data_IF_052259183815
#
_entry.id   IF_052259183815
#
_cell.length_a   1.000
_cell.length_b   1.000
_cell.length_c   1.000
_cell.angle_alpha   90.00
_cell.angle_beta   90.00
_cell.angle_gamma   90.00
#
_symmetry.space_group_name_H-M   'P 1'
#
loop_
_entity.id
_entity.type
_entity.pdbx_description
1 polymer ?
#
# COMPACT_ATOMS: atom_id res chain seq x y z
N UNK A 1 -27.79 -6.99 9.35
CA UNK A 1 -26.55 -5.76 8.80
C UNK A 1 -25.76 -4.99 9.27
N UNK A 2 -25.92 -4.95 10.48
CA UNK A 2 -24.58 -4.44 11.61
C UNK A 2 -24.18 -5.76 12.11
N UNK A 3 -24.16 -6.96 12.11
CA UNK A 3 -23.55 -7.83 12.23
C UNK A 3 -23.90 -8.52 13.71
N UNK A 4 -25.28 -8.04 14.12
CA UNK A 4 -25.83 -8.63 15.21
C UNK A 4 -26.71 -9.44 15.48
N UNK A 5 -27.29 -11.17 15.58
CA UNK A 5 -28.07 -11.68 15.17
C UNK A 5 -29.57 -11.19 15.66
N UNK A 6 -30.68 -11.23 14.86
CA UNK A 6 -31.58 -11.44 14.34
C UNK A 6 -32.62 -12.40 15.44
N UNK A 7 -34.09 -12.13 15.43
CA UNK A 7 -34.80 -13.48 15.90
C UNK A 7 -35.24 -14.17 14.97
N UNK A 8 -35.17 -13.88 13.61
CA UNK A 8 -35.40 -14.89 12.80
C UNK A 8 -34.60 -15.25 11.57
N UNK A 9 -33.53 -14.63 12.05
CA UNK A 9 -32.03 -15.13 11.38
C UNK A 9 -30.95 -14.84 11.96
N UNK A 10 -30.34 -16.02 12.06
CA UNK A 10 -29.23 -16.70 13.12
C UNK A 10 -27.75 -16.69 11.99
N UNK A 11 -26.21 -15.91 12.93
CA UNK A 11 -25.77 -16.27 11.93
C UNK A 11 -24.61 -17.14 12.59
N UNK A 12 -24.33 -18.46 11.19
CA UNK A 12 -23.60 -19.06 11.49
C UNK A 12 -22.36 -18.52 10.93
N UNK A 13 -21.10 -18.74 11.86
CA UNK A 13 -19.92 -18.61 11.88
C UNK A 13 -18.99 -19.56 11.80
N UNK A 14 -19.04 -20.73 10.82
CA UNK A 14 -18.42 -22.05 10.65
C UNK A 14 -16.60 -21.48 10.82
N UNK A 15 -15.61 -21.49 12.12
CA UNK A 15 -14.92 -20.97 11.99
C UNK A 15 -13.67 -22.49 11.65
N UNK A 16 -13.39 -22.28 10.26
CA UNK A 16 -12.51 -23.06 9.84
C UNK A 16 -11.21 -21.89 8.70
N UNK A 17 -10.32 -22.87 7.85
CA UNK A 17 -8.91 -22.55 7.22
C UNK A 17 -9.55 -21.15 6.27
N UNK A 18 -11.10 -21.10 5.79
CA UNK A 18 -11.52 -20.30 5.36
C UNK A 18 -13.05 -19.52 6.09
N UNK A 19 -12.97 -18.72 7.03
CA UNK A 19 -14.24 -18.04 7.56
C UNK A 19 -15.32 -17.97 6.64
N UNK A 20 -16.09 -19.28 6.80
CA UNK A 20 -17.44 -19.33 6.02
C UNK A 20 -18.81 -19.13 6.96
N UNK A 21 -19.26 -17.87 6.78
CA UNK A 21 -20.28 -17.05 6.92
C UNK A 21 -21.54 -17.55 6.44
N UNK A 22 -22.45 -17.99 6.66
CA UNK A 22 -23.69 -18.96 6.60
C UNK A 22 -24.60 -18.15 7.46
N UNK A 23 -25.73 -17.89 6.28
CA UNK A 23 -27.21 -17.28 7.95
C UNK A 23 -28.29 -18.56 7.67
N UNK A 24 -28.82 -18.65 9.00
CA UNK A 24 -30.09 -19.59 8.99
C UNK A 24 -31.07 -18.64 9.04
N UNK A 25 -32.03 -18.98 8.23
CA UNK A 25 -33.86 -18.12 8.53
C UNK A 25 -34.50 -19.07 9.03
N UNK A 26 -35.31 -18.68 9.91
CA UNK A 26 -36.17 -19.44 10.34
C UNK A 26 -37.05 -20.08 9.42
N UNK A 27 -37.36 -21.77 9.64
CA UNK A 27 -38.03 -21.90 8.48
C UNK A 27 -39.79 -22.03 8.53
N UNK A 28 -40.23 -21.00 9.77
CA UNK A 28 -41.26 -20.56 10.02
C UNK A 28 -41.96 -19.29 9.00
N UNK A 29 -40.88 -18.92 8.20
CA UNK A 29 -41.64 -17.63 7.56
C UNK A 29 -41.95 -18.03 6.42
N UNK A 30 -42.53 -17.41 5.76
CA UNK A 30 -43.31 -17.24 4.12
C UNK A 30 -42.21 -17.23 3.11
N UNK A 31 -42.07 -18.53 2.10
CA UNK A 31 -40.91 -18.74 1.29
C UNK A 31 -40.77 -17.67 0.66
N UNK A 32 -41.77 -16.82 0.06
CA UNK A 32 -41.40 -15.61 -0.79
C UNK A 32 -40.27 -14.43 0.16
N UNK A 33 -40.76 -14.17 1.38
CA UNK A 33 -39.73 -13.63 2.20
C UNK A 33 -38.52 -14.11 2.49
N UNK A 34 -38.63 -15.37 2.62
CA UNK A 34 -37.32 -16.10 2.75
C UNK A 34 -36.34 -15.55 1.76
N UNK A 35 -36.55 -15.69 0.77
CA UNK A 35 -36.31 -15.28 -0.81
C UNK A 35 -35.68 -14.00 -0.67
N UNK A 36 -36.62 -13.15 -0.50
CA UNK A 36 -35.86 -11.98 -0.41
C UNK A 36 -34.89 -11.40 0.72
N UNK A 37 -35.58 -11.84 1.71
CA UNK A 37 -33.97 -11.81 2.87
C UNK A 37 -32.75 -12.18 2.34
N UNK A 38 -32.50 -13.28 1.64
CA UNK A 38 -31.62 -14.05 1.28
C UNK A 38 -30.77 -13.81 0.28
N UNK A 39 -31.37 -12.44 -0.47
CA UNK A 39 -30.93 -11.47 -1.52
C UNK A 39 -30.06 -10.37 -0.67
N UNK A 40 -30.24 -9.90 0.48
CA UNK A 40 -29.79 -9.16 1.51
C UNK A 40 -28.38 -9.93 1.65
N UNK A 41 -28.32 -10.86 1.91
CA UNK A 41 -27.12 -12.02 2.74
C UNK A 41 -25.95 -11.44 2.11
N UNK A 42 -25.30 -11.34 1.07
CA UNK A 42 -24.02 -11.50 0.24
C UNK A 42 -24.00 -10.27 0.86
N UNK A 43 -24.63 -8.80 1.12
CA UNK A 43 -23.97 -7.40 1.50
C UNK A 43 -23.21 -7.69 2.94
N UNK A 44 -24.57 -8.55 3.99
CA UNK A 44 -24.06 -8.78 5.57
C UNK A 44 -22.56 -10.00 5.57
N UNK A 45 -22.48 -10.37 4.36
CA UNK A 45 -21.45 -11.35 4.50
C UNK A 45 -20.39 -10.45 4.44
N UNK A 46 -20.16 -9.67 3.55
CA UNK A 46 -19.09 -8.79 3.11
C UNK A 46 -18.63 -8.02 3.92
N UNK A 47 -19.95 -7.22 4.95
CA UNK A 47 -19.58 -6.75 5.87
C UNK A 47 -19.02 -7.13 7.30
N UNK A 48 -19.40 -8.53 7.32
CA UNK A 48 -18.81 -9.37 8.54
C UNK A 48 -17.10 -9.56 8.07
N UNK A 49 -17.05 -9.94 7.38
CA UNK A 49 -15.15 -10.34 6.59
C UNK A 49 -15.09 -8.77 6.84
N UNK A 50 -15.10 -7.82 6.41
CA UNK A 50 -14.15 -6.52 6.30
C UNK A 50 -14.23 -5.81 8.00
N UNK A 51 -15.46 -6.36 8.56
CA UNK A 51 -15.12 -5.99 10.53
C UNK A 51 -14.40 -6.86 11.09
N UNK A 52 -14.33 -8.10 10.87
CA UNK A 52 -13.25 -9.05 11.15
C UNK A 52 -11.97 -8.91 10.53
N UNK A 53 -11.52 -8.61 9.42
CA UNK A 53 -10.55 -8.11 9.02
C UNK A 53 -9.81 -6.76 9.56
N UNK A 54 -10.42 -5.81 9.75
CA UNK A 54 -10.14 -4.53 10.26
C UNK A 54 -9.87 -4.78 11.78
N UNK A 55 -10.88 -5.68 13.23
CA UNK A 55 -10.23 -6.22 13.63
C UNK A 55 -8.93 -6.99 13.80
N UNK A 56 -8.92 -7.60 13.25
CA UNK A 56 -7.57 -8.71 12.91
C UNK A 56 -6.05 -7.74 12.69
N UNK A 57 -6.40 -7.05 11.81
CA UNK A 57 -5.28 -6.70 10.85
C UNK A 57 -4.72 -5.06 11.79
N UNK A 58 -5.36 -4.81 12.62
CA UNK A 58 -5.41 -3.07 13.44
C UNK A 58 -3.85 -3.77 14.64
N UNK A 59 -4.24 -4.80 14.97
CA UNK A 59 -2.79 -5.24 15.69
C UNK A 59 -1.82 -5.05 15.15
N UNK A 60 -0.44 -4.26 16.47
CA UNK A 60 0.86 -3.48 16.06
C UNK A 60 1.27 -4.45 14.59
N UNK A 61 1.25 -5.55 14.55
CA UNK A 61 2.45 -7.02 13.75
C UNK A 61 2.14 -6.60 12.32
N UNK A 62 0.83 -5.83 11.97
CA UNK A 62 0.43 -6.23 10.84
C UNK A 62 1.03 -5.14 9.66
N UNK A 63 1.51 -4.44 9.89
CA UNK A 63 2.49 -3.06 9.37
C UNK A 63 1.68 -2.44 9.05
N UNK A 64 2.62 -0.71 8.36
CA UNK A 64 1.68 0.48 8.36
C UNK A 64 0.94 0.40 6.96
N UNK A 65 1.20 0.23 6.02
CA UNK A 65 0.18 -0.63 4.84
C UNK A 65 -1.24 -0.88 5.35
N UNK A 66 -1.27 -2.11 5.48
CA UNK A 66 -2.15 -2.42 6.51
C UNK A 66 -3.06 -1.85 7.25
N UNK A 67 -2.50 -1.68 8.32
CA UNK A 67 -3.34 0.16 9.30
C UNK A 67 -4.22 1.09 8.53
N UNK A 68 -2.87 1.24 7.87
CA UNK A 68 -3.88 2.51 7.01
C UNK A 68 -4.79 2.22 6.32
N UNK A 69 -4.93 0.75 5.35
CA UNK A 69 -5.81 -0.54 4.60
C UNK A 69 -7.20 -0.44 5.33
N UNK A 70 -6.96 -0.58 6.48
CA UNK A 70 -7.92 -1.27 7.96
C UNK A 70 -8.57 0.23 8.62
N UNK A 71 -8.05 1.85 8.36
CA UNK A 71 -8.36 2.56 8.75
C UNK A 71 -9.07 3.01 7.62
N UNK A 72 -8.94 3.09 6.70
CA UNK A 72 -9.91 3.40 4.91
C UNK A 72 -11.04 2.65 5.11
N UNK A 73 -11.00 0.93 5.43
CA UNK A 73 -12.12 0.10 5.34
C UNK A 73 -13.39 1.08 7.04
N UNK A 74 -12.39 1.42 7.42
CA UNK A 74 -13.11 1.59 9.06
C UNK A 74 -13.71 2.97 8.72
N UNK A 75 -13.42 3.77 7.48
CA UNK A 75 -14.04 5.01 7.07
C UNK A 75 -15.27 4.47 6.57
N UNK A 76 -15.13 3.48 5.28
CA UNK A 76 -16.04 2.51 4.85
C UNK A 76 -17.59 2.47 5.88
N UNK A 77 -16.85 1.39 6.79
CA UNK A 77 -17.93 0.81 7.78
C UNK A 77 -18.49 1.78 7.88
N UNK A 78 -18.35 2.59 8.21
CA UNK A 78 -19.11 4.08 8.78
C UNK A 78 -20.01 4.81 8.17
N UNK A 79 -19.64 4.21 6.66
CA UNK A 79 -20.69 5.11 5.96
C UNK A 79 -21.64 4.24 5.57
N UNK A 80 -21.35 3.06 5.78
CA UNK A 80 -22.79 1.60 5.68
C UNK A 80 -23.21 1.47 7.46
N UNK A 81 -23.02 2.13 8.27
CA UNK A 81 -23.84 2.19 9.22
C UNK A 81 -24.28 3.37 9.38
N UNK A 82 -24.32 4.69 8.27
CA UNK A 82 -24.85 5.85 8.47
C UNK A 82 -26.25 5.36 7.34
N UNK A 83 -26.10 4.39 6.18
CA UNK A 83 -27.19 3.69 5.41
C UNK A 83 -27.73 3.22 6.54
N UNK A 84 -27.42 2.29 7.49
CA UNK A 84 -28.10 1.07 7.92
C UNK A 84 -29.49 1.78 8.55
N UNK A 85 -28.57 3.21 9.76
CA UNK A 85 -29.15 3.92 10.81
C UNK A 85 -30.48 4.98 9.85
N UNK A 86 -30.53 5.06 8.23
CA UNK A 86 -31.15 5.81 7.35
C UNK A 86 -32.29 4.95 7.16
N UNK A 87 -31.88 3.89 6.81
CA UNK A 87 -33.13 2.62 6.33
C UNK A 87 -33.92 2.06 7.74
N UNK A 88 -33.11 1.98 8.92
CA UNK A 88 -33.74 1.98 10.20
C UNK A 88 -35.15 3.21 10.43
N UNK A 89 -34.71 4.62 10.26
CA UNK A 89 -35.73 5.38 10.48
C UNK A 89 -36.60 5.38 9.67
N UNK A 90 -36.90 5.31 8.24
CA UNK A 90 -37.42 4.95 7.29
C UNK A 90 -38.38 3.31 7.33
N UNK A 91 -37.65 2.48 8.11
CA UNK A 91 -38.85 1.45 8.61
C UNK A 91 -39.32 1.70 9.83
N UNK A 92 -39.60 3.00 10.30
CA UNK A 92 -39.99 3.48 11.89
C UNK A 92 -41.66 4.33 11.26
N UNK A 93 -41.35 5.13 10.51
CA UNK A 93 -42.28 5.94 9.85
C UNK A 93 -43.24 5.02 8.77
N UNK A 94 -43.09 3.53 8.59
CA UNK A 94 -43.66 2.49 7.88
C UNK A 94 -43.82 2.55 6.40
N UNK A 95 -42.33 3.98 6.43
CA UNK A 95 -41.95 3.52 4.39
C UNK A 95 -41.44 2.50 3.86
N UNK A 96 -40.41 1.86 4.89
CA UNK A 96 -39.72 1.11 4.00
C UNK A 96 -40.23 -0.89 3.70
N UNK A 97 -40.27 -0.97 2.65
CA UNK A 97 -40.67 -2.48 2.19
C UNK A 97 -39.63 -3.44 2.02
N UNK A 98 -39.38 -4.87 2.13
CA UNK A 98 -38.50 -5.43 2.13
C UNK A 98 -37.61 -5.65 0.21
N UNK A 99 -38.79 -4.94 -0.27
CA UNK A 99 -38.28 -4.36 -1.62
C UNK A 99 -37.19 -3.02 -1.80
N UNK A 100 -37.93 -2.37 -1.46
CA UNK A 100 -37.11 -0.84 -0.92
C UNK A 100 -35.85 -1.14 0.01
N UNK A 101 -35.82 -1.66 0.69
CA UNK A 101 -34.28 -2.18 1.50
C UNK A 101 -33.33 -2.90 0.48
N UNK A 102 -33.80 -3.98 -0.46
CA UNK A 102 -33.32 -4.59 -1.41
C UNK A 102 -32.62 -3.12 -2.27
N UNK A 103 -33.38 -2.64 -2.98
CA UNK A 103 -33.15 -1.17 -3.69
C UNK A 103 -32.42 -0.63 -3.13
N UNK A 104 -32.54 0.31 -1.91
CA UNK A 104 -31.39 1.26 -1.82
C UNK A 104 -29.52 0.78 -1.17
N UNK A 105 -29.84 -0.66 -0.98
CA UNK A 105 -28.43 -1.69 -0.62
C UNK A 105 -27.76 -1.78 -1.92
N UNK A 106 -28.48 -1.60 -2.92
CA UNK A 106 -27.56 -2.41 -4.15
C UNK A 106 -26.43 -1.26 -4.48
N UNK A 107 -25.97 0.37 -4.64
CA UNK A 107 -25.11 0.63 -4.65
C UNK A 107 -23.67 0.18 -3.86
N UNK A 108 -24.20 -0.06 -2.39
CA UNK A 108 -23.18 -0.47 -1.36
C UNK A 108 -22.89 -1.95 -1.90
N UNK A 109 -23.45 -2.88 -2.37
CA UNK A 109 -23.38 -4.37 -2.21
C UNK A 109 -21.63 -4.45 -3.27
N UNK A 110 -22.05 -3.73 -4.69
CA UNK A 110 -20.66 -4.50 -5.32
C UNK A 110 -19.49 -3.74 -4.87
N UNK A 111 -19.38 -2.43 -4.12
CA UNK A 111 -18.37 -1.93 -3.32
C UNK A 111 -18.09 -3.09 -2.45
N UNK A 112 -18.75 -3.43 -1.26
CA UNK A 112 -18.43 -4.18 -0.73
C UNK A 112 -17.90 -5.18 -0.95
N UNK A 113 -18.96 -5.96 -2.16
CA UNK A 113 -18.19 -7.45 -2.81
C UNK A 113 -16.70 -7.33 -2.97
N UNK A 114 -16.75 -6.37 -3.79
CA UNK A 114 -15.41 -6.06 -4.52
C UNK A 114 -14.28 -6.38 -3.39
N UNK A 115 -14.10 -5.22 -2.13
CA UNK A 115 -13.34 -5.47 -0.75
C UNK A 115 -13.40 -6.83 -0.28
N UNK A 116 -14.65 -7.57 -0.11
CA UNK A 116 -14.48 -8.85 0.75
C UNK A 116 -13.59 -9.79 -0.03
N UNK A 117 -13.92 -9.79 -1.60
CA UNK A 117 -12.64 -10.55 -2.54
C UNK A 117 -11.35 -10.30 -2.68
N UNK A 118 -11.01 -8.82 -1.89
CA UNK A 118 -9.32 -8.64 -1.89
C UNK A 118 -9.16 -8.63 -0.54
N UNK A 119 -9.80 -8.82 0.68
CA UNK A 119 -9.67 -9.15 2.05
C UNK A 119 -9.66 -10.71 2.00
N UNK A 120 -10.56 -11.68 1.51
CA UNK A 120 -10.54 -13.04 1.66
C UNK A 120 -8.77 -13.55 1.08
N UNK A 121 -8.33 -12.56 -0.27
CA UNK A 121 -7.24 -12.61 -1.35
C UNK A 121 -5.98 -12.55 0.08
N UNK A 122 -6.45 -11.51 0.74
CA UNK A 122 -4.86 -10.76 1.70
C UNK A 122 -5.19 -11.87 2.70
N UNK A 123 -6.41 -12.27 3.32
CA UNK A 123 -6.25 -13.33 4.71
C UNK A 123 -5.63 -14.40 3.92
N UNK A 124 -6.26 -15.39 3.22
CA UNK A 124 -5.91 -16.09 2.52
C UNK A 124 -4.42 -16.65 2.89
N UNK A 125 -3.81 -15.69 2.02
CA UNK A 125 -2.03 -15.61 2.16
C UNK A 125 -1.14 -14.88 2.51
N UNK A 126 -1.78 -14.43 3.81
CA UNK A 126 -1.38 -13.55 4.79
C UNK A 126 -0.46 -12.85 4.17
N UNK A 127 -0.87 -11.72 3.22
CA UNK A 127 -0.15 -11.05 2.63
C UNK A 127 0.13 -9.69 3.41
N UNK A 128 1.08 -8.64 3.68
CA UNK A 128 0.88 -7.75 4.00
C UNK A 128 1.79 -6.42 2.85
N UNK A 129 2.66 -5.43 3.50
CA UNK A 129 2.57 -4.44 2.92
C UNK A 129 2.47 -3.88 1.37
N UNK A 130 3.49 -3.75 0.66
CA UNK A 130 3.01 -3.72 -0.64
C UNK A 130 2.38 -4.26 -1.92
N UNK A 131 2.16 -5.53 -0.79
CA UNK A 131 1.52 -6.46 -2.06
C UNK A 131 0.24 -6.35 -1.77
N UNK A 132 -0.35 -5.91 -0.68
CA UNK A 132 -2.03 -5.56 -0.55
C UNK A 132 -2.25 -4.35 -1.24
N UNK A 133 -1.44 -3.89 -1.97
CA UNK A 133 -1.47 -2.11 -2.47
C UNK A 133 -1.39 -2.82 -4.05
N UNK A 134 -0.76 -4.32 -4.45
CA UNK A 134 -1.09 -4.82 -5.80
C UNK A 134 -2.30 -5.77 -5.24
N UNK A 135 -2.84 -6.12 -4.52
CA UNK A 135 -3.96 -6.75 -4.77
C UNK A 135 -5.16 -5.47 -5.14
N UNK A 136 -5.22 -4.69 -4.39
CA UNK A 136 -5.97 -3.54 -4.15
C UNK A 136 -6.16 -3.26 -5.90
N UNK A 137 -5.27 -3.10 -6.12
CA UNK A 137 -4.96 -2.34 -8.36
C UNK A 137 -4.95 -3.36 -9.08
N UNK A 138 -4.72 -5.04 -9.01
CA UNK A 138 -5.53 -6.53 -9.56
C UNK A 138 -6.81 -6.30 -9.66
N UNK A 139 -7.82 -5.99 -8.32
CA UNK A 139 -8.65 -5.36 -8.41
C UNK A 139 -9.73 -4.95 -9.10
N UNK A 140 -8.97 -3.65 -8.99
CA UNK A 140 -9.47 -2.31 -9.45
C UNK A 140 -9.53 -2.19 -11.05
N UNK A 141 -8.09 -3.10 -11.73
CA UNK A 141 -8.22 -3.58 -13.13
C UNK A 141 -9.09 -4.46 -13.74
N UNK A 142 -9.77 -5.38 -13.14
CA UNK A 142 -10.52 -6.20 -12.74
C UNK A 142 -11.87 -5.87 -13.17
N UNK A 143 -12.14 -4.60 -12.21
CA UNK A 143 -13.67 -3.85 -11.86
C UNK A 143 -13.51 -3.04 -13.54
N UNK A 144 -12.94 -2.69 -13.88
CA UNK A 144 -12.69 -1.40 -15.07
C UNK A 144 -14.28 -1.74 -15.78
N UNK A 145 -15.01 -2.17 -15.70
CA UNK A 145 -16.60 -1.86 -16.32
C UNK A 145 -17.45 -0.94 -15.28
N UNK A 146 -17.24 -1.51 -14.19
CA UNK A 146 -17.90 -0.70 -12.82
C UNK A 146 -17.17 0.18 -11.92
N UNK A 147 -17.61 1.74 -12.94
CA UNK A 147 -16.65 3.34 -12.46
C UNK A 147 -16.87 3.23 -10.86
N UNK A 148 -17.94 3.53 -10.22
CA UNK A 148 -17.84 3.54 -9.04
C UNK A 148 -17.25 2.58 -8.30
N UNK A 149 -17.73 1.48 -8.37
CA UNK A 149 -16.16 0.18 -7.70
C UNK A 149 -14.48 0.63 -7.84
N UNK A 150 -14.26 0.50 -9.12
CA UNK A 150 -13.21 1.17 -9.09
C UNK A 150 -12.76 2.26 -8.88
N UNK A 151 -13.52 3.32 -9.03
CA UNK A 151 -13.07 4.72 -8.29
C UNK A 151 -12.91 4.83 -6.97
N UNK A 152 -13.37 3.97 -6.02
CA UNK A 152 -13.28 3.45 -4.25
C UNK A 152 -12.41 2.73 -3.98
N UNK A 153 -12.08 1.53 -5.27
CA UNK A 153 -10.74 0.66 -4.66
C UNK A 153 -9.29 1.68 -5.02
N UNK A 154 -9.58 2.49 -6.19
CA UNK A 154 -8.44 3.82 -6.53
C UNK A 154 -7.99 4.29 -5.06
N UNK A 155 -9.42 5.07 -4.52
CA UNK A 155 -9.34 5.95 -3.11
C UNK A 155 -8.78 5.14 -1.98
N UNK A 156 -9.21 3.35 -2.00
CA UNK A 156 -8.69 2.85 -1.07
C UNK A 156 -7.04 2.44 -1.09
N UNK A 157 -6.81 2.06 -2.42
CA UNK A 157 -5.49 2.07 -2.55
C UNK A 157 -4.25 3.43 -2.25
N UNK A 158 -5.01 4.39 -2.40
CA UNK A 158 -4.53 6.32 -2.40
C UNK A 158 -4.57 6.02 -0.73
N UNK A 159 -5.48 5.53 -0.09
CA UNK A 159 -5.04 6.21 1.59
C UNK A 159 -3.94 4.72 2.02
N UNK A 160 -4.21 3.68 1.53
CA UNK A 160 -3.43 2.28 2.15
C UNK A 160 -1.63 2.88 1.89
N UNK A 161 -1.52 3.29 0.56
CA UNK A 161 0.29 3.75 -0.08
C UNK A 161 0.66 5.05 0.72
N UNK A 162 -0.38 5.86 1.47
CA UNK A 162 0.15 6.99 2.09
C UNK A 162 1.18 6.92 3.06
N UNK A 163 1.11 5.22 3.82
CA UNK A 163 2.16 5.45 4.93
C UNK A 163 3.71 4.88 4.07
N UNK A 164 3.16 3.58 2.74
CA UNK A 164 4.23 3.43 2.50
C UNK A 164 5.17 4.71 1.16
N UNK A 165 4.37 5.90 0.76
CA UNK A 165 4.96 6.96 0.58
C UNK A 165 5.60 7.85 1.26
N UNK A 166 5.53 7.94 2.32
CA UNK A 166 6.33 8.43 3.58
C UNK A 166 7.75 7.61 3.79
N UNK A 167 7.42 6.37 3.55
CA UNK A 167 9.30 6.14 3.66
C UNK A 167 9.81 5.70 2.30
N UNK A 168 9.09 5.91 1.22
CA UNK A 168 9.93 6.56 -0.27
C UNK A 168 10.09 7.80 0.21
N UNK A 169 9.64 8.49 0.50
CA UNK A 169 9.85 10.48 0.54
C UNK A 169 10.87 10.13 1.32
N UNK A 170 11.26 9.42 2.27
CA UNK A 170 12.63 9.68 2.88
C UNK A 170 13.17 9.06 2.66
N UNK A 171 13.74 7.70 2.17
CA UNK A 171 14.54 7.43 0.89
C UNK A 171 15.08 8.00 -0.38
N UNK A 172 13.92 8.82 -0.82
CA UNK A 172 14.40 9.85 -2.28
C UNK A 172 14.64 11.03 -1.99
N UNK A 173 14.52 11.56 -0.93
CA UNK A 173 14.98 13.30 -0.03
C UNK A 173 16.57 12.88 0.89
N UNK A 174 16.15 11.76 1.75
CA UNK A 174 16.92 12.32 2.45
C UNK A 174 18.27 10.78 2.41
N UNK A 175 17.95 9.89 1.72
CA UNK A 175 18.56 8.98 1.71
C UNK A 175 18.48 7.54 2.42
N UNK A 176 17.57 7.49 3.38
CA UNK A 176 17.09 6.96 5.14
C UNK A 176 16.41 6.04 4.68
N UNK A 177 16.45 5.16 4.93
CA UNK A 177 14.95 3.71 5.19
C UNK A 177 14.95 3.67 6.45
N UNK A 178 13.53 4.07 6.68
CA UNK A 178 12.95 4.52 8.42
C UNK A 178 11.45 3.45 7.95
N UNK A 179 12.00 1.81 8.17
CA UNK A 179 10.40 1.07 7.59
C UNK A 179 10.88 -0.33 9.21
N UNK A 180 9.95 0.38 9.88
CA UNK A 180 10.10 -0.87 11.29
C UNK A 180 9.52 -2.54 11.02
N UNK A 181 8.43 -1.93 9.96
CA UNK A 181 8.32 -3.75 9.52
C UNK A 181 8.60 -4.32 8.29
N UNK A 182 9.71 -3.89 8.00
CA UNK A 182 10.29 -4.23 6.94
C UNK A 182 9.60 -4.40 5.40
N UNK A 183 8.12 -3.23 5.45
CA UNK A 183 7.57 -4.11 4.29
C UNK A 183 8.10 -2.55 2.67
N UNK A 184 9.08 -1.94 2.76
CA UNK A 184 9.43 -1.43 1.74
C UNK A 184 10.52 -2.14 0.78
N UNK A 185 10.32 -2.00 -0.40
CA UNK A 185 10.45 -2.59 -1.48
C UNK A 185 12.21 -2.53 -1.60
N UNK A 186 12.94 -1.74 -0.69
CA UNK A 186 14.39 -1.82 -0.94
C UNK A 186 14.97 -2.21 0.94
N UNK A 187 15.68 -3.75 0.42
CA UNK A 187 16.19 -3.62 2.07
C UNK A 187 17.75 -3.23 2.10
N UNK A 188 17.62 -2.96 3.43
CA UNK A 188 19.39 -2.96 3.95
C UNK A 188 20.06 -3.69 4.37
N UNK A 189 20.58 -4.54 4.23
CA UNK A 189 21.64 -5.61 4.70
C UNK A 189 22.63 -4.80 5.83
N UNK A 190 22.32 -4.74 7.17
CA UNK A 190 23.14 -4.33 7.92
C UNK A 190 24.00 -4.99 8.30
N UNK A 191 24.50 -6.00 8.01
CA UNK A 191 25.47 -7.33 8.02
C UNK A 191 26.81 -6.39 7.70
N UNK A 192 26.85 -5.53 6.63
CA UNK A 192 27.53 -5.00 5.75
C UNK A 192 28.20 -3.46 6.26
N UNK A 193 28.77 -3.13 7.40
CA UNK A 193 29.45 -2.45 7.75
C UNK A 193 30.56 -2.08 6.67
N UNK A 194 30.96 0.15 7.36
CA UNK A 194 31.57 0.40 6.64
C UNK A 194 32.97 0.07 6.46
N UNK A 195 33.01 -1.04 7.82
CA UNK A 195 35.30 -1.37 8.42
C UNK A 195 35.05 -2.18 7.09
N UNK A 196 34.46 -3.33 6.45
CA UNK A 196 34.04 -3.98 5.49
C UNK A 196 35.15 -4.01 4.60
N UNK A 197 34.83 -2.33 4.20
CA UNK A 197 35.32 -1.89 3.03
C UNK A 197 36.94 -1.86 2.47
N UNK A 198 37.60 -1.87 3.77
CA UNK A 198 39.12 -2.04 3.71
C UNK A 198 39.49 -4.00 3.36
N UNK A 199 38.64 -4.95 3.46
CA UNK A 199 38.87 -6.23 3.06
C UNK A 199 38.03 -6.48 1.69
N UNK A 200 37.43 -5.83 1.82
CA UNK A 200 36.29 -6.19 0.15
C UNK A 200 36.83 -5.42 -1.22
N UNK A 201 37.76 -6.31 -2.24
CA UNK A 201 38.34 -5.80 -3.17
C UNK A 201 37.06 -5.47 -4.40
N UNK A 202 35.74 -6.12 -4.17
CA UNK A 202 34.79 -6.27 -5.03
C UNK A 202 33.51 -5.28 -5.33
N UNK A 203 33.95 -4.51 -4.18
CA UNK A 203 32.88 -3.36 -3.85
C UNK A 203 31.38 -3.79 -3.12
N UNK A 204 31.77 -4.89 -2.75
CA UNK A 204 29.95 -5.59 -1.95
C UNK A 204 29.28 -4.78 -1.83
N UNK A 205 29.47 -3.55 -0.75
CA UNK A 205 29.38 -2.85 0.14
C UNK A 205 28.47 -1.65 -0.67
N UNK A 206 28.56 -1.34 -1.83
CA UNK A 206 27.95 -0.48 -2.38
C UNK A 206 26.84 -0.95 -3.37
N UNK A 207 27.14 -2.35 -3.53
CA UNK A 207 26.28 -3.17 -4.36
C UNK A 207 25.24 -3.65 -4.17
N UNK A 208 25.71 -4.18 -2.52
CA UNK A 208 25.02 -5.69 -1.80
C UNK A 208 23.85 -4.71 -0.55
N UNK A 209 24.46 -3.58 0.10
CA UNK A 209 24.02 -2.83 1.11
C UNK A 209 22.59 -2.19 0.97
N UNK A 210 22.02 -2.25 -0.09
CA UNK A 210 20.71 -2.08 -0.69
C UNK A 210 20.34 -2.53 -2.27
N UNK A 211 19.29 -3.61 -1.98
CA UNK A 211 19.10 -4.28 -2.99
C UNK A 211 17.41 -4.28 -3.00
N UNK A 212 16.81 -4.30 -4.19
CA UNK A 212 15.51 -4.44 -4.40
C UNK A 212 14.50 -5.74 -3.82
N UNK A 213 13.63 -5.74 -3.34
CA UNK A 213 12.90 -7.20 -2.73
C UNK A 213 11.61 -7.53 -3.78
N UNK A 214 11.60 -8.81 -3.86
CA UNK A 214 10.50 -8.97 -4.28
C UNK A 214 8.94 -8.61 -3.68
N UNK A 215 7.97 -8.02 -4.75
CA UNK A 215 6.92 -7.30 -4.50
C UNK A 215 6.66 -5.99 -4.08
N UNK A 216 7.70 -5.50 -5.17
CA UNK A 216 7.52 -4.11 -5.76
C UNK A 216 5.94 -3.52 -5.71
N UNK A 217 5.69 -2.78 -5.70
CA UNK A 217 3.91 -2.34 -6.18
C UNK A 217 3.96 -1.92 -7.30
N UNK A 218 2.93 -2.00 -8.29
CA UNK A 218 3.15 -3.00 -9.73
C UNK A 218 3.15 -0.98 -10.50
N UNK A 219 2.71 0.16 -9.57
CA UNK A 219 3.24 1.85 -10.23
C UNK A 219 4.29 1.99 -9.77
N UNK A 220 5.35 1.40 -9.38
CA UNK A 220 6.59 1.94 -8.72
C UNK A 220 8.07 0.82 -10.09
N UNK A 221 6.90 -0.48 -10.05
CA UNK A 221 7.74 -1.12 -10.55
C UNK A 221 8.55 -0.67 -11.87
N UNK A 222 8.81 0.02 -12.53
CA UNK A 222 9.21 0.51 -14.09
C UNK A 222 10.31 1.48 -13.54
N UNK A 223 9.72 2.21 -12.45
CA UNK A 223 11.45 3.32 -11.91
C UNK A 223 11.85 2.91 -10.41
N UNK A 224 11.84 1.30 -9.79
CA UNK A 224 12.12 0.88 -8.96
C UNK A 224 14.12 0.86 -9.15
N UNK A 225 14.42 1.03 -10.29
CA UNK A 225 15.97 0.59 -10.19
C UNK A 225 16.11 2.46 -10.00
N UNK A 226 15.79 3.36 -10.67
CA UNK A 226 16.21 4.89 -10.25
C UNK A 226 15.73 5.57 -9.07
N UNK A 227 14.76 5.09 -8.13
CA UNK A 227 14.62 4.74 -7.00
C UNK A 227 15.84 4.53 -5.79
N UNK A 228 15.63 3.41 -6.12
CA UNK A 228 17.28 3.05 -5.52
C UNK A 228 18.75 3.47 -5.82
N UNK A 229 18.76 3.82 -6.91
CA UNK A 229 19.89 4.41 -7.19
C UNK A 229 19.75 5.85 -6.95
N UNK A 230 18.73 6.89 -6.41
CA UNK A 230 18.65 7.59 -6.26
C UNK A 230 19.18 7.69 -4.53
N UNK A 231 18.58 7.06 -3.50
CA UNK A 231 18.98 7.28 -2.24
C UNK A 231 20.54 6.23 -1.70
N UNK A 232 20.75 5.92 -2.86
CA UNK A 232 22.36 4.88 -2.66
C UNK A 232 22.91 6.29 -2.63
N UNK A 233 22.63 7.06 -3.48
CA UNK A 233 23.96 8.50 -3.60
C UNK A 233 23.42 9.40 -2.78
N UNK A 234 22.01 9.81 -2.35
CA UNK A 234 22.08 10.18 -1.15
C UNK A 234 23.17 9.55 0.05
N UNK A 235 22.83 8.47 0.20
CA UNK A 235 23.10 7.24 1.17
C UNK A 235 25.23 7.63 1.26
N UNK A 236 25.77 7.83 0.33
CA UNK A 236 26.87 7.66 -0.24
C UNK A 236 27.38 9.04 0.68
N UNK A 237 26.99 10.32 0.28
CA UNK A 237 27.44 11.74 0.23
C UNK A 237 27.78 11.95 1.99
N UNK A 238 26.38 10.99 2.38
CA UNK A 238 25.82 11.44 4.13
C UNK A 238 26.93 10.59 4.49
N UNK A 239 27.26 9.17 4.06
CA UNK A 239 28.23 8.67 4.63
C UNK A 239 29.71 8.70 4.99
N UNK A 240 29.90 9.83 4.16
CA UNK A 240 31.22 10.87 3.95
C UNK A 240 31.29 12.10 4.32
N UNK A 241 30.18 12.71 5.53
CA UNK A 241 29.56 13.88 6.42
C UNK A 241 29.22 14.56 5.58
N UNK A 242 28.15 14.83 4.24
CA UNK A 242 28.07 15.41 3.59
C UNK A 242 26.36 15.24 3.50
N UNK A 243 25.81 16.23 4.70
CA UNK A 243 24.41 15.96 5.00
C UNK A 243 23.48 16.70 3.77
N UNK A 244 23.21 16.18 2.35
CA UNK A 244 22.58 16.84 1.96
C UNK A 244 21.30 16.31 1.70
N UNK A 245 20.16 17.38 1.41
CA UNK A 245 18.59 16.80 1.44
C UNK A 245 18.10 17.52 0.09
N UNK A 246 17.35 16.98 -0.89
CA UNK A 246 17.06 17.04 -2.15
C UNK A 246 15.91 18.23 -1.42
N UNK A 247 15.89 19.37 -2.01
CA UNK A 247 15.17 20.45 -0.99
C UNK A 247 13.70 20.07 -1.71
N UNK A 248 13.00 20.53 -0.58
CA UNK A 248 11.87 20.12 -0.78
C UNK A 248 10.84 21.49 -1.51
N UNK A 249 10.19 21.43 -2.79
CA UNK A 249 10.19 21.87 -3.58
C UNK A 249 8.07 22.33 -2.59
N UNK A 250 7.57 23.40 -2.57
CA UNK A 250 6.42 23.66 -2.34
C UNK A 250 5.36 22.39 -2.90
N UNK A 251 5.23 21.78 -3.74
CA UNK A 251 4.46 21.03 -4.63
C UNK A 251 4.85 18.88 -4.32
N UNK A 252 6.07 19.09 -3.17
CA UNK A 252 6.99 17.81 -3.32
C UNK A 252 6.52 16.61 -2.37
N UNK A 253 5.18 16.94 -1.78
CA UNK A 253 4.59 15.84 -1.04
C UNK A 253 4.29 14.82 -2.04
N UNK A 254 4.81 13.30 -1.98
CA UNK A 254 4.42 12.51 -2.96
C UNK A 254 3.34 11.94 -2.29
N UNK A 255 2.49 12.83 -1.82
CA UNK A 255 1.00 12.04 -0.76
C UNK A 255 -0.13 12.34 -1.84
N UNK A 256 -0.35 12.89 -2.99
CA UNK A 256 -1.14 12.52 -4.10
C UNK A 256 -1.20 11.62 -5.14
N UNK A 257 -1.37 10.56 -4.92
CA UNK A 257 -1.26 9.51 -5.50
C UNK A 257 -3.14 9.30 -6.12
N UNK A 258 -3.11 10.01 -7.33
CA UNK A 258 -4.43 9.49 -7.90
C UNK A 258 -4.66 10.43 -9.42
N UNK A 259 -3.84 11.04 -9.72
CA UNK A 259 -4.51 12.49 -11.17
C UNK A 259 -3.16 12.56 -12.02
N UNK A 260 -1.65 12.65 -11.63
CA UNK A 260 -1.01 13.40 -12.59
C UNK A 260 0.44 12.65 -12.66
N UNK A 261 0.24 11.57 -12.43
CA UNK A 261 1.72 10.68 -12.65
C UNK A 261 3.23 11.63 -11.70
N UNK A 262 2.70 12.64 -10.88
CA UNK A 262 3.26 13.80 -10.13
C UNK A 262 4.37 13.00 -9.06
N UNK A 263 4.15 11.83 -8.75
CA UNK A 263 5.32 11.02 -8.32
C UNK A 263 6.77 10.96 -8.95
N UNK A 264 6.11 10.83 -10.27
CA UNK A 264 7.44 10.25 -11.16
C UNK A 264 8.18 11.39 -11.31
N UNK A 265 7.51 12.46 -11.47
CA UNK A 265 8.50 13.66 -12.01
C UNK A 265 9.26 14.68 -10.87
N UNK A 266 8.78 14.11 -9.11
CA UNK A 266 9.25 14.12 -7.82
C UNK A 266 10.42 13.26 -7.94
N UNK A 267 10.63 11.85 -8.67
CA UNK A 267 11.33 11.16 -8.66
C UNK A 267 12.67 11.31 -9.44
N UNK A 268 12.16 11.90 -10.61
CA UNK A 268 13.12 12.52 -11.37
C UNK A 268 13.96 13.09 -11.22
N UNK A 269 12.97 14.21 -10.34
CA UNK A 269 13.84 15.74 -10.20
C UNK A 269 14.80 15.13 -8.73
N UNK A 270 14.24 14.65 -7.82
CA UNK A 270 15.25 13.73 -6.74
C UNK A 270 16.70 13.10 -7.26
N UNK A 271 16.48 12.47 -8.18
CA UNK A 271 17.25 11.60 -9.22
C UNK A 271 18.43 12.35 -9.76
N UNK A 272 18.14 13.63 -10.52
CA UNK A 272 18.54 14.37 -10.94
C UNK A 272 19.60 15.23 -10.11
N UNK A 273 18.90 15.77 -9.00
CA UNK A 273 19.75 16.46 -7.87
C UNK A 273 20.47 15.92 -7.43
N UNK A 274 20.29 14.29 -7.31
CA UNK A 274 21.15 13.48 -6.25
C UNK A 274 22.57 13.11 -7.05
N UNK A 275 22.17 12.66 -8.66
CA UNK A 275 23.40 12.38 -9.16
C UNK A 275 24.34 13.77 -9.56
N UNK A 276 23.51 14.78 -9.35
CA UNK A 276 24.57 16.35 -9.65
C UNK A 276 25.38 15.99 -8.66
N UNK A 277 24.83 16.75 -7.59
CA UNK A 277 25.58 16.58 -6.55
C UNK A 277 26.50 15.72 -5.75
N UNK A 278 25.92 14.34 -6.45
CA UNK A 278 27.13 13.71 -6.09
C UNK A 278 28.48 13.29 -6.91
N UNK A 279 28.06 14.11 -8.20
CA UNK A 279 29.25 14.19 -9.13
C UNK A 279 29.81 15.67 -8.67
N UNK A 280 29.50 16.22 -8.61
CA UNK A 280 29.78 18.03 -8.43
C UNK A 280 31.23 17.64 -7.43
N UNK A 281 30.17 16.89 -5.86
CA UNK A 281 31.48 16.26 -4.90
C UNK A 281 32.26 15.63 -5.13
N UNK A 282 32.36 14.29 -6.14
CA UNK A 282 33.37 13.68 -6.42
C UNK A 282 34.37 14.13 -7.54
N UNK A 283 33.96 15.27 -8.20
CA UNK A 283 34.70 15.73 -8.81
C UNK A 283 35.45 17.20 -8.48
N UNK A 284 34.73 18.13 -7.45
CA UNK A 284 35.25 19.25 -7.17
C UNK A 284 36.05 18.75 -6.00
N UNK A 285 35.62 18.36 -4.54
CA UNK A 285 36.42 17.63 -3.31
C UNK A 285 37.15 16.67 -3.27
N UNK A 286 36.84 15.71 -4.04
CA UNK A 286 37.68 14.54 -4.41
C UNK A 286 38.56 14.49 -5.28
N UNK A 287 38.77 15.47 -6.36
CA UNK A 287 39.58 15.76 -7.64
C UNK A 287 39.53 14.35 -8.08
N UNK A 288 38.35 13.58 -8.66
CA UNK A 288 38.41 12.50 -9.48
C UNK A 288 39.41 12.73 -10.75
N UNK A 289 39.47 14.00 -11.55
CA UNK A 289 39.97 14.01 -12.77
C UNK A 289 42.23 13.92 -12.35
N UNK A 290 42.18 14.75 -11.47
CA UNK A 290 43.51 14.47 -10.98
C UNK A 290 43.59 12.89 -10.51
N UNK A 291 43.31 12.27 -9.45
CA UNK A 291 43.33 10.27 -9.73
C UNK A 291 43.35 10.00 -10.75
N UNK A 292 42.55 10.19 -11.77
CA UNK A 292 42.47 9.43 -13.18
C UNK A 292 43.39 9.79 -14.15
N UNK A 293 44.06 11.11 -14.06
CA UNK A 293 45.38 10.97 -14.70
C UNK A 293 46.64 10.80 -13.72
N UNK A 294 46.77 10.49 -12.68
CA UNK A 294 47.80 9.88 -11.88
C UNK A 294 47.79 8.45 -12.25
N UNK A 295 46.18 7.77 -12.54
CA UNK A 295 46.33 6.61 -13.09
C UNK A 295 46.62 6.15 -14.08
N UNK A 296 46.54 7.26 -14.90
CA UNK A 296 47.11 6.79 -16.45
C UNK A 296 48.43 7.10 -16.52
N UNK A 297 48.87 8.09 -15.92
CA UNK A 297 50.86 8.32 -15.98
C UNK A 297 51.48 7.26 -15.12
N UNK A 298 50.66 6.09 -13.82
CA UNK A 298 51.57 5.60 -13.39
C UNK A 298 50.71 4.03 -13.68
N UNK A 299 49.99 4.00 -14.04
CA UNK A 299 49.50 2.42 -14.48
C UNK A 299 49.26 2.04 -15.60
N UNK A 300 49.22 2.97 -16.72
CA UNK A 300 48.94 2.93 -17.92
C UNK A 300 50.51 3.60 -18.95
N UNK A 301 51.68 3.46 -18.02
CA UNK A 301 52.76 4.20 -18.26
C UNK A 301 52.73 5.34 -19.52
N UNK A 302 52.00 5.72 -19.68
CA UNK A 302 51.99 7.25 -20.31
C UNK A 302 53.28 7.87 -19.56
N UNK A 303 54.46 7.85 -19.92
CA UNK A 303 55.66 8.89 -19.42
C UNK A 303 56.01 9.78 -20.72
N UNK A 304 54.91 10.57 -21.20
CA UNK A 304 55.99 11.62 -22.24
C UNK A 304 55.48 13.17 -21.26
#
# INVERSE_FOLDING_TARGET
>A
MVGIEGRYILIKTVRGKNDDISFLVDPSMDLALQELAKRIFPLCKSFLLIDQFVESRSQFQNGLVNHAFSAALRALLLDYQAMVAQLEHQFRFGRLSLQGLWFYCQPMMRSMQALSTVIQKASVNNISGSAVLNLLQSQAKAMAGDNAVRLMLEKMTQCASSAYMSILERWVYEGVIDDPYGEFFIAEDKSLQKESLTQDYEAKYWRQRYSLKDGIPSFLANIAGTILTTGKYLNVMRECGHNVQVPPSENSKLMSFGSNHHYLECIKAAYNFASSELLNLINDKYDLTGRLRSIKHYLLLDQV
#
